data_IF_860449924637
#
_entry.id   IF_860449924637
#
_cell.length_a   1.000
_cell.length_b   1.000
_cell.length_c   1.000
_cell.angle_alpha   90.00
_cell.angle_beta   90.00
_cell.angle_gamma   90.00
#
_symmetry.space_group_name_H-M   'P 1'
#
loop_
_entity.id
_entity.type
_entity.pdbx_description
1 polymer ?
2 polymer ?
3 polymer ?
4 non-polymer ?
#
loop_
_entity_poly.entity_id
_entity_poly.type
_entity_poly.pdbx_seq_one_letter_code
_entity_poly.pdbx_strand_id
2 'polyribonucleotide' 'GAGUAGUUCAGUGGUAGAACACCACCUUGCCAAGGUGGGGGUCGCGGGUUCGAAUCCCGUCUCGGGCGAAAGCCC' ?
3 'polyribonucleotide' 'GGGUGCGAUGAGAAGAAGAGUAUUAAGGAUUUACUAUGAUUAGCGACUCUAGGAUAGUGAAAGCUAGAGGAUAGUAACCUUAAGAAGGCACUUCGAGCACCC' ?
#
# COMPACT_ATOMS: atom_id res chain seq x y z
N UNK A 2 -6.53 1.95 -6.68
CA UNK A 2 -7.93 2.35 -6.63
C UNK A 2 -8.29 2.56 -5.18
N UNK A 3 -9.42 3.22 -4.93
CA UNK A 3 -9.78 3.63 -3.58
C UNK A 3 -11.02 2.86 -3.13
N UNK A 4 -11.81 2.43 -4.11
CA UNK A 4 -12.93 1.55 -3.85
C UNK A 4 -12.47 0.20 -3.33
N UNK A 5 -11.25 -0.21 -3.70
CA UNK A 5 -10.74 -1.56 -3.39
C UNK A 5 -10.01 -1.61 -2.05
N UNK A 6 -9.54 -0.46 -1.64
CA UNK A 6 -8.91 -0.36 -0.36
C UNK A 6 -10.04 -0.13 0.65
N UNK A 7 -11.05 0.66 0.28
CA UNK A 7 -12.27 0.80 1.10
C UNK A 7 -12.82 -0.58 1.34
N UNK A 8 -12.88 -1.30 0.23
CA UNK A 8 -13.13 -2.72 0.14
C UNK A 8 -12.32 -3.56 1.11
N UNK A 9 -12.87 -4.76 1.31
CA UNK A 9 -12.14 -5.98 1.59
C UNK A 9 -12.16 -6.37 3.05
N UNK A 10 -11.39 -7.43 3.33
CA UNK A 10 -11.27 -7.92 4.67
C UNK A 10 -9.95 -7.51 5.35
N UNK A 11 -8.85 -8.06 4.84
CA UNK A 11 -7.56 -7.94 5.48
C UNK A 11 -6.60 -6.97 4.80
N UNK A 12 -6.43 -5.82 5.41
CA UNK A 12 -5.62 -4.77 4.81
C UNK A 12 -4.44 -4.39 5.77
N UNK A 13 -3.57 -3.49 5.32
CA UNK A 13 -2.22 -3.30 5.85
C UNK A 13 -1.85 -1.81 5.73
N UNK A 14 -1.45 -1.16 6.83
CA UNK A 14 -1.31 0.32 6.81
C UNK A 14 0.08 0.82 7.29
N UNK A 15 0.61 1.83 6.61
CA UNK A 15 1.93 2.34 6.90
C UNK A 15 2.88 1.68 5.92
N UNK A 16 4.10 2.19 5.79
CA UNK A 16 4.98 1.59 4.78
C UNK A 16 5.97 0.59 5.34
N UNK A 17 6.41 0.80 6.57
CA UNK A 17 7.26 -0.18 7.26
C UNK A 17 6.51 -1.51 7.32
N UNK A 18 5.20 -1.36 7.42
CA UNK A 18 4.20 -2.40 7.52
C UNK A 18 4.01 -3.22 6.24
N UNK A 19 3.80 -2.50 5.13
CA UNK A 19 3.67 -3.18 3.85
C UNK A 19 5.01 -3.90 3.68
N UNK A 20 6.14 -3.19 3.71
CA UNK A 20 7.47 -3.81 3.55
C UNK A 20 7.71 -5.09 4.38
N UNK A 21 7.38 -5.06 5.68
CA UNK A 21 7.53 -6.24 6.55
C UNK A 21 6.65 -7.40 6.10
N UNK A 22 5.46 -7.02 5.64
CA UNK A 22 4.45 -7.98 5.22
C UNK A 22 4.72 -8.45 3.80
N UNK A 23 5.71 -7.86 3.18
CA UNK A 23 6.10 -8.18 1.81
C UNK A 23 7.08 -9.37 1.83
N UNK A 24 7.76 -9.53 2.95
CA UNK A 24 8.75 -10.59 3.12
C UNK A 24 8.07 -11.81 3.75
N UNK A 25 6.78 -11.64 4.06
CA UNK A 25 5.86 -12.70 4.49
C UNK A 25 5.13 -13.35 3.31
N UNK A 26 4.87 -12.55 2.28
CA UNK A 26 4.30 -13.04 1.04
C UNK A 26 2.84 -13.47 1.09
N UNK A 27 2.12 -13.14 2.16
CA UNK A 27 0.69 -13.41 2.17
C UNK A 27 -0.13 -12.18 1.85
N UNK A 28 0.39 -11.33 0.98
CA UNK A 28 -0.37 -10.17 0.52
C UNK A 28 -0.90 -10.45 -0.89
N UNK A 29 -2.19 -10.17 -1.11
CA UNK A 29 -2.76 -10.33 -2.45
C UNK A 29 -2.46 -9.15 -3.38
N UNK A 30 -2.55 -7.92 -2.87
CA UNK A 30 -2.27 -6.73 -3.68
C UNK A 30 -1.69 -5.58 -2.82
N UNK A 31 -0.94 -4.66 -3.41
CA UNK A 31 -0.37 -3.55 -2.64
C UNK A 31 -0.52 -2.19 -3.36
N UNK A 32 -1.13 -1.20 -2.70
CA UNK A 32 -1.39 0.15 -3.28
C UNK A 32 -0.72 1.37 -2.64
N UNK A 33 -0.22 2.25 -3.50
CA UNK A 33 0.78 3.21 -3.05
C UNK A 33 0.54 4.58 -3.64
N UNK A 34 0.94 5.62 -2.92
CA UNK A 34 0.67 7.02 -3.27
C UNK A 34 1.78 7.74 -4.02
N UNK A 35 1.40 8.36 -5.13
CA UNK A 35 2.36 9.03 -6.02
C UNK A 35 2.87 10.36 -5.48
N UNK A 36 2.09 10.99 -4.60
CA UNK A 36 2.45 12.30 -4.03
C UNK A 36 3.51 12.15 -2.95
N UNK A 37 3.59 10.93 -2.45
CA UNK A 37 4.59 10.51 -1.48
C UNK A 37 6.03 10.78 -1.93
N UNK A 38 6.91 10.86 -0.94
CA UNK A 38 8.33 10.83 -1.19
C UNK A 38 8.75 9.51 -1.84
N UNK A 39 9.42 9.57 -2.99
CA UNK A 39 9.87 8.36 -3.65
C UNK A 39 10.99 7.63 -2.89
N UNK A 40 11.46 8.21 -1.78
CA UNK A 40 12.50 7.58 -0.96
C UNK A 40 11.96 6.34 -0.26
N UNK A 41 10.74 6.46 0.21
CA UNK A 41 10.04 5.34 0.77
C UNK A 41 9.36 4.55 -0.38
N UNK A 42 8.52 5.19 -1.19
CA UNK A 42 7.75 4.50 -2.23
C UNK A 42 8.62 3.58 -3.15
N UNK A 43 9.85 4.02 -3.43
CA UNK A 43 10.92 3.17 -4.00
C UNK A 43 10.93 1.78 -3.37
N UNK A 44 10.98 1.82 -2.04
CA UNK A 44 11.22 0.67 -1.18
C UNK A 44 9.99 -0.22 -1.00
N UNK A 45 8.84 0.18 -1.54
CA UNK A 45 7.68 -0.72 -1.58
C UNK A 45 7.45 -1.28 -3.00
N UNK A 46 7.83 -0.52 -4.03
CA UNK A 46 7.63 -1.04 -5.41
C UNK A 46 8.77 -1.91 -5.95
N UNK A 47 9.99 -1.73 -5.45
CA UNK A 47 11.11 -2.63 -5.78
C UNK A 47 10.77 -4.08 -5.50
N UNK A 48 10.30 -4.32 -4.29
CA UNK A 48 10.09 -5.68 -3.83
C UNK A 48 8.66 -6.15 -4.16
N UNK A 49 7.69 -5.24 -4.29
CA UNK A 49 6.39 -5.66 -4.84
C UNK A 49 6.51 -5.96 -6.35
N UNK A 50 7.60 -5.45 -6.93
CA UNK A 50 8.09 -5.82 -8.27
C UNK A 50 8.68 -7.22 -8.29
N UNK A 51 9.72 -7.40 -7.46
CA UNK A 51 10.53 -8.60 -7.47
C UNK A 51 9.69 -9.82 -7.21
N UNK A 52 8.74 -9.64 -6.30
CA UNK A 52 7.86 -10.72 -5.87
C UNK A 52 6.92 -11.20 -6.96
N UNK A 53 6.22 -10.27 -7.60
CA UNK A 53 5.30 -10.61 -8.68
C UNK A 53 3.92 -10.04 -8.48
N UNK A 54 3.65 -9.50 -7.29
CA UNK A 54 2.33 -8.91 -7.02
C UNK A 54 2.08 -7.62 -7.78
N UNK A 55 0.85 -7.45 -8.24
CA UNK A 55 0.38 -6.22 -8.88
C UNK A 55 0.63 -5.00 -8.01
N UNK A 56 1.19 -3.97 -8.63
CA UNK A 56 1.32 -2.69 -7.98
C UNK A 56 0.41 -1.72 -8.73
N UNK A 57 -0.31 -0.91 -7.97
CA UNK A 57 -1.11 0.16 -8.52
C UNK A 57 -0.59 1.49 -7.92
N UNK A 58 -1.06 2.60 -8.47
CA UNK A 58 -0.55 3.90 -8.06
C UNK A 58 -1.67 4.91 -7.79
N UNK A 59 -1.47 5.69 -6.73
CA UNK A 59 -2.43 6.64 -6.15
C UNK A 59 -2.13 8.12 -6.48
N UNK A 60 -3.15 8.95 -6.63
CA UNK A 60 -2.94 10.38 -6.42
C UNK A 60 -2.42 10.65 -5.01
N UNK A 61 -3.31 11.01 -4.07
CA UNK A 61 -2.89 11.58 -2.77
C UNK A 61 -2.73 10.58 -1.63
N UNK A 62 -1.61 10.64 -0.91
CA UNK A 62 -1.37 9.68 0.18
C UNK A 62 -2.30 10.02 1.31
N UNK A 63 -3.13 11.03 1.10
CA UNK A 63 -4.01 11.51 2.14
C UNK A 63 -5.39 10.83 2.05
N UNK A 64 -6.12 10.93 0.93
CA UNK A 64 -7.40 10.23 0.90
C UNK A 64 -7.22 8.71 0.95
N UNK A 65 -6.03 8.22 0.57
CA UNK A 65 -5.67 6.80 0.73
C UNK A 65 -5.95 6.25 2.11
N UNK A 66 -5.45 6.99 3.10
CA UNK A 66 -5.47 6.57 4.49
C UNK A 66 -6.64 7.18 5.19
N UNK A 67 -7.56 7.72 4.41
CA UNK A 67 -8.92 7.96 4.87
C UNK A 67 -9.77 6.80 4.42
N UNK A 68 -9.34 6.24 3.30
CA UNK A 68 -9.92 5.02 2.79
C UNK A 68 -9.68 3.92 3.82
N UNK A 69 -8.42 3.83 4.29
CA UNK A 69 -7.99 2.88 5.35
C UNK A 69 -8.71 2.90 6.70
N UNK A 70 -9.37 3.99 7.01
CA UNK A 70 -9.88 4.19 8.36
C UNK A 70 -9.11 5.21 9.22
N UNK A 71 -7.78 5.23 9.08
CA UNK A 71 -6.89 6.20 9.75
C UNK A 71 -7.31 7.67 9.51
N UNK A 72 -7.16 8.56 10.47
CA UNK A 72 -7.44 9.95 10.13
C UNK A 72 -6.15 10.76 9.87
N UNK A 73 -5.32 10.31 8.91
CA UNK A 73 -3.97 10.87 8.76
C UNK A 73 -3.37 10.72 7.36
N UNK A 74 -3.89 9.77 6.57
CA UNK A 74 -3.31 9.43 5.28
C UNK A 74 -1.97 8.67 5.21
N UNK A 75 -1.88 7.68 4.31
CA UNK A 75 -0.69 6.81 4.25
C UNK A 75 0.06 6.86 2.94
N UNK A 76 1.38 6.63 3.01
CA UNK A 76 2.24 6.58 1.82
C UNK A 76 2.29 5.20 1.13
N UNK A 77 2.15 4.11 1.90
CA UNK A 77 1.98 2.76 1.33
C UNK A 77 1.00 1.89 2.14
N UNK A 78 0.10 1.20 1.43
CA UNK A 78 -0.96 0.38 2.06
C UNK A 78 -1.29 -0.92 1.30
N UNK A 79 -1.24 -2.09 1.95
CA UNK A 79 -1.40 -3.36 1.22
C UNK A 79 -2.63 -4.22 1.60
N UNK A 80 -3.41 -4.68 0.62
CA UNK A 80 -4.52 -5.66 0.83
C UNK A 80 -4.02 -7.13 0.86
N UNK A 81 -3.80 -7.63 2.07
CA UNK A 81 -3.17 -8.94 2.21
C UNK A 81 -4.18 -10.06 2.25
N UNK A 82 -4.94 -10.22 1.17
CA UNK A 82 -5.72 -11.42 0.99
C UNK A 82 -4.81 -12.55 0.57
X LIG D 1 30.22 43.96 27.16
X LIG E 1 17.96 48.65 44.77
X LIG F 1 6.61 64.53 34.63
X LIG G 1 30.97 30.84 38.17
X LIG H 1 33.86 58.11 38.33
X LIG I 1 40.35 61.53 44.70
X LIG J 1 -2.10 70.87 35.41
X LIG K 1 29.45 26.53 37.65
X LIG L 1 30.50 17.48 24.37
X LIG M 1 19.68 45.51 32.76
X LIG N 1 31.96 58.40 42.11
X LIG O 1 31.07 32.97 39.04
X LIG P 1 20.96 8.17 14.36
X LIG Q 1 26.45 2.82 24.76
X LIG R 1 23.93 19.77 30.19
X LIG S 1 37.75 42.39 68.22
X LIG T 1 -19.07 23.11 32.19
X LIG U 1 50.46 53.13 60.58
X LIG V 1 54.57 45.77 48.98
X LIG W 1 7.20 5.32 20.57
X LIG X 1 -7.31 10.16 15.36
X LIG Y 1 48.48 39.59 54.47
X LIG Z 1 58.72 35.48 46.76
X LIG AA 1 15.59 -2.54 31.48
X LIG BA 1 42.19 16.06 54.22
X LIG CA 1 3.97 14.78 8.23
X LIG DA 1 38.84 38.10 64.62
X LIG EA 1 10.41 2.08 26.03
X LIG FA 1 50.55 52.85 63.84
X LIG GA 1 24.07 -7.50 31.10
X LIG HA 1 2.28 8.83 30.18
X LIG IA 1 46.33 35.85 46.83
X LIG JA 1 34.30 3.27 40.81
X LIG KA 1 37.90 37.30 73.93
X LIG LA 1 19.21 0.12 22.80
X LIG MA 1 -17.49 23.61 33.57
#
# INVERSE_FOLDING_TARGET
GSYDKVSQAKSIIIGTKQTVKALKRGSVKEVVVAKDADPILTSSVVSLAEDQGISVSMVESMKKLGKACGIEVGAAAVAIIL
SR SR
SR SR
SR SR
SR SR
SR SR
SR SR
SR SR
SR SR
SR SR
SR SR
SR SR
SR SR
SR SR
SR SR
SR SR
SR SR
SR SR
SR SR
SR SR
SR SR
SR SR
SR SR
SR SR
SR SR
SR SR
SR SR
SR SR
SR SR
SR SR
SR SR
SR SR
SR SR
SR SR
SR SR
SR SR
SR SR
#
